data_IF_662969922310
#
_entry.id   IF_662969922310
#
_cell.length_a   1.000
_cell.length_b   1.000
_cell.length_c   1.000
_cell.angle_alpha   90.00
_cell.angle_beta   90.00
_cell.angle_gamma   90.00
#
_symmetry.space_group_name_H-M   'P 1'
#
loop_
_entity.id
_entity.type
_entity.pdbx_description
1 polymer ?
#
# COMPACT_ATOMS: atom_id res chain seq x y z
N UNK A 1 8.64 -8.18 11.39
CA UNK A 1 8.39 -8.12 9.92
C UNK A 1 7.55 -9.78 9.40
N UNK A 2 6.36 -10.33 10.56
CA UNK A 2 5.69 -11.65 10.22
C UNK A 2 4.15 -11.72 9.64
N UNK A 3 3.97 -10.18 10.01
CA UNK A 3 2.38 -10.47 9.37
C UNK A 3 2.25 -10.63 7.90
N UNK A 4 3.10 -9.38 7.19
CA UNK A 4 3.09 -9.46 5.62
C UNK A 4 3.29 -11.18 5.08
N UNK A 5 4.10 -11.99 5.59
CA UNK A 5 4.30 -13.22 5.37
C UNK A 5 3.20 -14.48 5.14
N UNK A 6 2.44 -14.17 6.66
CA UNK A 6 1.12 -15.03 6.91
C UNK A 6 0.03 -14.35 5.75
N UNK A 7 -0.45 -13.56 5.33
CA UNK A 7 -1.28 -12.98 4.37
C UNK A 7 -0.69 -13.55 3.41
N UNK A 8 0.08 -13.59 2.61
CA UNK A 8 0.93 -13.97 1.28
C UNK A 8 0.51 -15.32 1.18
N UNK A 9 0.31 -16.53 2.00
CA UNK A 9 0.65 -17.55 2.14
C UNK A 9 -1.00 -18.04 2.49
N UNK A 10 -2.36 -17.32 2.98
CA UNK A 10 -3.01 -18.16 3.40
C UNK A 10 -4.56 -17.57 2.44
N UNK A 11 -3.97 -16.77 1.95
CA UNK A 11 -5.85 -15.99 1.36
C UNK A 11 -6.34 -15.43 2.21
N UNK A 12 -6.09 -15.04 3.24
CA UNK A 12 -7.66 -15.01 4.21
C UNK A 12 -8.31 -13.65 4.28
N UNK A 13 -9.11 -13.33 4.53
CA UNK A 13 -10.03 -11.83 4.53
C UNK A 13 -9.45 -11.42 6.01
N UNK A 14 -8.93 -10.50 5.85
CA UNK A 14 -8.50 -9.45 6.88
C UNK A 14 -9.38 -8.46 7.71
N UNK A 15 -9.81 -8.18 8.77
CA UNK A 15 -10.74 -7.98 9.68
C UNK A 15 -10.14 -6.29 9.13
N UNK A 16 -11.11 -5.10 9.27
CA UNK A 16 -10.90 -3.47 8.91
C UNK A 16 -9.79 -3.31 10.02
N UNK A 17 -9.98 -3.45 11.56
CA UNK A 17 -9.04 -3.29 12.77
C UNK A 17 -7.04 -3.88 12.45
N UNK A 18 -7.65 -5.07 11.70
CA UNK A 18 -6.27 -5.50 11.36
C UNK A 18 -5.58 -5.08 10.29
N UNK A 19 -5.85 -4.96 8.99
CA UNK A 19 -5.61 -4.04 8.12
C UNK A 19 -5.24 -2.87 8.78
N UNK A 20 -5.87 -2.19 9.63
CA UNK A 20 -5.49 -0.74 10.34
C UNK A 20 -3.61 -1.18 10.59
N UNK A 21 -3.92 -1.96 11.59
CA UNK A 21 -2.56 -2.32 12.84
C UNK A 21 -1.65 -2.76 11.43
N UNK A 22 -1.77 -3.47 10.59
CA UNK A 22 -0.67 -4.07 9.51
C UNK A 22 -0.54 -2.73 8.69
N UNK A 23 -0.64 -1.77 8.73
CA UNK A 23 -0.77 -0.79 7.43
C UNK A 23 -0.87 -0.95 6.42
N UNK A 24 -1.86 -2.06 5.90
CA UNK A 24 -2.79 -2.35 4.63
C UNK A 24 -3.63 -0.87 4.40
N UNK A 25 -4.38 -1.05 5.09
CA UNK A 25 -5.50 0.51 5.12
C UNK A 25 -4.34 1.45 6.11
N UNK A 26 -5.05 3.19 5.60
CA UNK A 26 -4.50 4.00 7.06
C UNK A 26 -5.46 4.27 7.67
N UNK A 27 -7.12 4.05 7.50
CA UNK A 27 -8.14 4.78 7.94
C UNK A 27 -8.97 3.61 8.34
N UNK A 28 -10.07 3.47 9.10
CA UNK A 28 -11.08 2.86 8.92
C UNK A 28 -12.58 4.23 9.49
N UNK A 29 -12.72 3.54 8.95
CA UNK A 29 -14.65 4.56 8.72
C UNK A 29 -16.07 3.26 9.09
N UNK A 30 -16.71 4.07 9.25
CA UNK A 30 -18.23 3.20 9.51
C UNK A 30 -18.43 3.21 8.54
N UNK A 31 -19.83 1.99 7.75
CA UNK A 31 -20.02 1.82 6.42
C UNK A 31 -20.79 3.05 6.03
N UNK A 32 -21.74 3.92 6.81
CA UNK A 32 -22.18 4.82 6.50
C UNK A 32 -21.39 6.19 5.82
N UNK A 33 -20.65 6.12 6.98
CA UNK A 33 -19.48 7.45 6.91
C UNK A 33 -18.62 7.64 5.55
N UNK A 34 -18.15 6.18 5.04
CA UNK A 34 -17.06 5.89 4.24
C UNK A 34 -17.08 6.67 3.24
N UNK A 35 -18.30 6.81 2.05
CA UNK A 35 -18.20 7.75 1.11
C UNK A 35 -17.93 8.95 1.11
N UNK A 36 -18.84 9.79 2.55
CA UNK A 36 -17.93 11.06 2.55
C UNK A 36 -16.75 11.50 3.04
N UNK A 37 -16.33 10.04 3.92
CA UNK A 37 -14.93 10.40 4.72
C UNK A 37 -13.85 10.29 3.22
N UNK A 38 -13.97 9.31 2.49
CA UNK A 38 -13.45 9.12 0.93
C UNK A 38 -13.05 10.56 0.20
N UNK A 39 -14.46 10.84 0.18
CA UNK A 39 -14.18 12.16 -0.67
C UNK A 39 -13.76 13.72 -0.20
N UNK A 40 -13.64 13.50 1.52
CA UNK A 40 -13.07 14.42 1.90
C UNK A 40 -11.65 14.17 2.17
N UNK A 41 -10.95 13.17 2.01
CA UNK A 41 -9.77 12.54 1.95
C UNK A 41 -9.37 13.29 -0.08
N UNK A 42 -10.10 13.06 -1.11
CA UNK A 42 -10.29 12.88 -2.14
C UNK A 42 -9.95 14.51 -2.41
N UNK A 43 -10.81 15.52 -1.55
CA UNK A 43 -11.00 16.62 -1.73
C UNK A 43 -9.91 17.69 -0.83
N UNK A 44 -8.96 17.25 0.01
CA UNK A 44 -7.78 17.42 0.65
C UNK A 44 -6.43 17.28 -0.59
N UNK A 45 -6.72 16.28 -0.85
CA UNK A 45 -5.82 15.38 -1.74
C UNK A 45 -5.63 16.69 -3.22
N UNK A 46 -6.86 16.82 -3.65
CA UNK A 46 -7.02 17.66 -4.62
C UNK A 46 -6.87 19.32 -4.21
N UNK A 47 -7.03 19.86 -3.19
CA UNK A 47 -6.49 21.00 -2.53
C UNK A 47 -4.96 21.28 -2.01
N UNK A 48 -4.26 20.46 -1.88
CA UNK A 48 -2.96 20.09 -1.48
C UNK A 48 -2.13 20.77 -3.01
N UNK A 49 -1.53 21.65 -3.07
CA UNK A 49 -0.25 22.18 -4.08
C UNK A 49 0.40 20.83 -4.99
N UNK A 50 -0.60 20.35 -5.79
CA UNK A 50 -0.55 19.52 -6.65
C UNK A 50 0.38 18.85 -7.21
N UNK A 51 1.51 19.82 -6.99
CA UNK A 51 3.02 19.43 -7.42
C UNK A 51 4.11 18.93 -6.61
N UNK A 52 3.57 19.63 -5.18
CA UNK A 52 4.50 18.93 -4.39
C UNK A 52 4.11 17.70 -3.99
N UNK A 53 3.26 17.02 -3.84
CA UNK A 53 2.12 15.88 -3.56
C UNK A 53 2.39 14.88 -4.82
N UNK A 54 2.40 15.44 -5.57
CA UNK A 54 2.64 14.54 -6.77
C UNK A 54 3.83 14.09 -6.64
N UNK A 55 4.96 15.13 -6.75
CA UNK A 55 6.96 14.80 -6.88
C UNK A 55 7.14 13.41 -5.92
N UNK A 56 6.55 14.00 -4.58
CA UNK A 56 7.03 12.68 -3.55
C UNK A 56 5.81 11.56 -3.69
N UNK A 57 4.87 11.75 -4.42
CA UNK A 57 4.08 9.86 -5.18
C UNK A 57 4.91 9.32 -6.04
N UNK A 58 5.89 10.54 -6.99
CA UNK A 58 6.49 9.83 -7.60
C UNK A 58 7.63 9.68 -7.35
N UNK A 59 8.52 9.75 -6.43
CA UNK A 59 9.73 9.26 -6.02
C UNK A 59 9.44 8.85 -4.82
N UNK A 60 8.48 8.60 -4.08
CA UNK A 60 7.97 7.06 -3.77
C UNK A 60 7.93 5.99 -4.28
N UNK A 61 7.12 5.85 -5.01
CA UNK A 61 6.60 4.65 -5.96
C UNK A 61 7.64 4.67 -6.97
N UNK A 62 8.78 5.25 -7.61
CA UNK A 62 9.36 5.33 -8.21
C UNK A 62 10.86 4.72 -7.09
N UNK A 63 10.61 4.71 -6.14
CA UNK A 63 11.86 3.62 -5.05
C UNK A 63 11.36 2.61 -4.60
N UNK A 64 9.88 2.45 -3.98
CA UNK A 64 9.41 0.92 -4.23
C UNK A 64 9.68 0.41 -5.44
N UNK A 65 9.34 0.83 -6.55
CA UNK A 65 9.04 -0.01 -8.06
C UNK A 65 10.51 -0.47 -8.09
N UNK A 66 11.41 0.59 -8.14
CA UNK A 66 13.27 -0.23 -8.11
C UNK A 66 13.32 -1.28 -6.90
N UNK A 67 13.01 -1.08 -5.95
CA UNK A 67 13.16 -1.89 -4.84
C UNK A 67 12.63 -3.53 -5.09
N UNK A 68 11.05 -3.38 -5.67
CA UNK A 68 10.56 -4.52 -6.01
C UNK A 68 11.02 -5.16 -7.30
N UNK A 69 11.10 -4.75 -7.90
CA UNK A 69 12.07 -4.79 -9.62
C UNK A 69 13.26 -5.68 -9.31
N UNK A 70 13.92 -5.43 -8.31
CA UNK A 70 15.45 -5.73 -7.89
C UNK A 70 15.20 -7.33 -6.87
N UNK A 71 14.03 -7.29 -5.92
CA UNK A 71 14.10 -8.40 -5.26
C UNK A 71 12.91 -9.60 -6.95
N UNK A 72 12.44 -8.84 -7.49
CA UNK A 72 12.01 -9.82 -8.18
C UNK A 72 12.77 -10.66 -9.13
N UNK A 73 13.96 -9.97 -9.73
CA UNK A 73 15.16 -9.82 -10.56
C UNK A 73 15.97 -11.57 -10.10
N UNK A 74 16.27 -10.90 -8.16
CA UNK A 74 17.11 -11.89 -7.61
C UNK A 74 16.30 -13.08 -6.81
N UNK A 75 15.12 -13.59 -7.52
CA UNK A 75 13.92 -14.36 -7.02
C UNK A 75 14.01 -15.25 -8.19
N UNK A 76 14.03 -14.64 -9.70
CA UNK A 76 14.52 -15.48 -10.76
C UNK A 76 15.89 -15.89 -11.21
N UNK A 77 16.52 -15.24 -10.65
CA UNK A 77 18.31 -15.99 -10.99
C UNK A 77 18.67 -16.89 -10.08
N UNK A 78 17.79 -17.18 -8.46
CA UNK A 78 17.99 -18.08 -7.64
C UNK A 78 16.94 -19.46 -8.34
N UNK A 79 16.09 -19.35 -8.92
CA UNK A 79 15.44 -20.67 -9.46
C UNK A 79 16.06 -20.88 -10.14
N UNK A 80 17.29 -20.77 -11.09
CA UNK A 80 17.95 -21.30 -12.59
C UNK A 80 19.10 -21.86 -11.97
N UNK A 81 19.25 -21.53 -10.17
CA UNK A 81 20.84 -22.28 -9.74
C UNK A 81 20.55 -23.33 -8.97
N UNK A 82 19.00 -23.78 -8.54
CA UNK A 82 18.49 -25.12 -7.87
C UNK A 82 18.17 -26.25 -8.99
#
# INVERSE_FOLDING_TARGET
MRGSQALLLTIRRVPAAEALEIGLVMRVADEEALADEAMLAARKLAAGQGNAFGRTKELLLSTLGKSLRRKARSQFQGSLRS
#
